data_IF_146567450243
#
_entry.id   IF_146567450243
#
_cell.length_a   1.000
_cell.length_b   1.000
_cell.length_c   1.000
_cell.angle_alpha   90.00
_cell.angle_beta   90.00
_cell.angle_gamma   90.00
#
_symmetry.space_group_name_H-M   'P 1'
#
loop_
_entity.id
_entity.type
_entity.pdbx_description
1 polymer ?
#
# COMPACT_ATOMS: atom_id res chain seq x y z
N UNK A 1 62.96 27.18 -43.05
CA UNK A 1 61.96 27.21 -41.45
C UNK A 1 60.63 27.63 -41.80
N UNK A 2 60.07 28.09 -42.90
CA UNK A 2 58.49 28.26 -42.93
C UNK A 2 57.70 27.05 -43.14
N UNK A 3 58.34 26.12 -43.76
CA UNK A 3 57.94 24.68 -44.23
C UNK A 3 57.63 24.08 -43.09
N UNK A 4 58.06 24.04 -41.53
CA UNK A 4 58.26 23.14 -40.93
C UNK A 4 57.21 23.65 -39.78
N UNK A 5 56.96 24.46 -39.48
CA UNK A 5 55.50 25.61 -39.17
C UNK A 5 54.05 25.26 -39.34
N UNK A 6 53.78 25.02 -41.19
CA UNK A 6 52.66 24.83 -41.99
C UNK A 6 52.66 23.29 -41.59
N UNK A 7 53.40 22.46 -41.53
CA UNK A 7 53.40 20.89 -41.23
C UNK A 7 53.10 20.40 -39.77
N UNK A 8 53.70 21.08 -38.91
CA UNK A 8 53.00 21.28 -37.51
C UNK A 8 51.79 21.57 -37.16
N UNK A 9 50.73 22.38 -38.04
CA UNK A 9 49.91 22.90 -37.68
C UNK A 9 48.76 22.55 -38.94
N UNK A 10 49.30 21.84 -39.75
CA UNK A 10 48.51 20.61 -40.51
C UNK A 10 48.84 19.30 -39.24
N UNK A 11 49.32 18.65 -39.11
CA UNK A 11 49.68 17.54 -38.21
C UNK A 11 49.07 17.82 -36.95
N UNK A 12 48.40 18.93 -36.48
CA UNK A 12 47.74 19.14 -35.31
C UNK A 12 46.39 19.60 -35.30
N UNK A 13 45.91 20.33 -36.57
CA UNK A 13 44.40 20.12 -36.92
C UNK A 13 43.98 18.43 -37.46
N UNK A 14 45.00 17.94 -38.18
CA UNK A 14 44.69 15.97 -38.16
C UNK A 14 44.24 15.75 -36.84
N UNK A 15 45.05 15.92 -35.84
CA UNK A 15 45.47 15.25 -34.85
C UNK A 15 44.13 15.62 -33.68
N UNK A 16 43.70 17.13 -34.03
CA UNK A 16 42.32 17.50 -33.33
C UNK A 16 41.29 16.93 -33.59
N UNK A 17 40.81 16.90 -35.37
CA UNK A 17 39.87 16.32 -36.04
C UNK A 17 39.66 14.71 -35.65
N UNK A 18 40.78 13.70 -35.50
CA UNK A 18 40.85 12.86 -34.89
C UNK A 18 40.31 12.49 -34.00
N UNK A 19 40.28 13.00 -32.98
CA UNK A 19 40.39 13.29 -31.69
C UNK A 19 38.44 13.69 -31.16
N UNK A 20 38.13 14.24 -32.44
CA UNK A 20 36.39 15.02 -32.23
C UNK A 20 35.90 13.67 -32.51
N UNK A 21 36.39 13.00 -33.89
CA UNK A 21 35.59 11.57 -34.46
C UNK A 21 35.80 10.35 -33.37
N UNK A 22 36.81 10.28 -32.80
CA UNK A 22 37.05 9.19 -31.82
C UNK A 22 35.94 9.25 -30.62
N UNK A 23 35.84 10.84 -30.10
CA UNK A 23 35.08 11.16 -28.91
C UNK A 23 33.59 11.31 -29.59
N UNK A 24 33.41 11.51 -30.19
CA UNK A 24 32.10 11.59 -31.41
C UNK A 24 31.55 9.94 -31.38
N UNK A 25 32.33 9.04 -31.92
CA UNK A 25 32.10 7.71 -32.01
C UNK A 25 31.97 6.99 -30.66
N UNK A 26 32.49 7.41 -29.62
CA UNK A 26 32.82 6.55 -27.70
C UNK A 26 31.35 7.10 -27.65
N UNK A 27 30.95 8.27 -27.94
CA UNK A 27 29.90 9.38 -27.11
C UNK A 27 28.96 8.56 -28.30
N UNK A 28 28.78 7.95 -29.28
CA UNK A 28 27.64 7.46 -29.98
C UNK A 28 27.19 5.93 -29.47
N UNK A 29 28.29 5.54 -29.34
CA UNK A 29 28.26 4.14 -28.94
C UNK A 29 27.81 4.24 -27.30
N UNK A 30 28.58 4.86 -26.49
CA UNK A 30 27.68 5.15 -25.34
C UNK A 30 25.90 5.17 -25.11
N UNK A 31 25.89 6.63 -26.01
CA UNK A 31 24.39 6.76 -26.42
C UNK A 31 23.49 5.08 -26.64
N UNK A 32 24.05 4.56 -27.45
CA UNK A 32 23.33 3.56 -28.04
C UNK A 32 22.87 2.43 -27.26
N UNK A 33 24.33 2.05 -25.84
CA UNK A 33 23.96 0.98 -25.34
C UNK A 33 23.44 1.69 -23.65
N UNK A 34 23.14 3.25 -24.09
CA UNK A 34 22.39 3.78 -22.51
C UNK A 34 20.70 3.55 -23.27
N UNK A 35 20.34 3.80 -24.29
CA UNK A 35 19.37 3.59 -24.84
C UNK A 35 18.91 1.59 -24.97
N UNK A 36 19.88 0.96 -25.11
CA UNK A 36 19.31 -0.46 -25.00
C UNK A 36 19.48 -0.56 -23.62
N UNK A 37 20.43 -0.70 -22.80
CA UNK A 37 19.87 -0.71 -21.52
C UNK A 37 18.14 0.13 -21.10
N UNK A 38 18.30 1.19 -21.15
CA UNK A 38 16.65 1.23 -21.07
C UNK A 38 15.42 0.83 -21.72
N UNK A 39 15.90 0.40 -22.68
CA UNK A 39 14.51 -0.22 -23.49
C UNK A 39 14.65 -2.30 -22.54
N UNK A 40 16.19 -2.39 -22.02
CA UNK A 40 15.56 -3.76 -21.36
C UNK A 40 15.44 -3.40 -19.85
N UNK A 41 15.43 -2.51 -19.65
CA UNK A 41 14.85 -2.16 -18.19
C UNK A 41 13.60 -1.87 -18.40
N UNK A 42 12.86 -1.05 -19.48
CA UNK A 42 11.43 -0.58 -19.14
C UNK A 42 10.63 -2.01 -19.94
N UNK A 43 11.45 -2.86 -20.59
CA UNK A 43 10.63 -4.20 -20.75
C UNK A 43 10.73 -5.18 -19.84
N UNK A 44 11.55 -5.18 -18.61
CA UNK A 44 11.75 -6.04 -17.31
C UNK A 44 10.72 -5.33 -16.71
N UNK A 45 10.51 -3.98 -16.40
CA UNK A 45 9.61 -2.83 -15.84
C UNK A 45 8.07 -3.81 -16.26
N UNK A 46 7.72 -3.77 -16.98
CA UNK A 46 6.58 -3.83 -17.98
C UNK A 46 6.46 -5.59 -17.33
N UNK A 47 6.67 -5.95 -17.74
CA UNK A 47 6.90 -7.88 -17.51
C UNK A 47 6.78 -7.66 -16.16
N UNK A 48 7.16 -7.44 -15.09
CA UNK A 48 6.88 -7.20 -13.87
C UNK A 48 5.46 -6.33 -13.43
N UNK A 49 5.27 -5.54 -14.13
CA UNK A 49 3.74 -5.24 -13.70
C UNK A 49 2.32 -6.02 -14.49
N UNK A 50 3.02 -6.03 -15.79
CA UNK A 50 1.59 -7.55 -15.90
C UNK A 50 1.30 -8.72 -15.45
N UNK A 51 2.65 -9.20 -14.45
CA UNK A 51 2.88 -10.81 -13.39
C UNK A 51 1.76 -10.00 -12.69
N UNK A 52 2.13 -9.01 -11.84
CA UNK A 52 1.43 -8.53 -10.45
C UNK A 52 -0.01 -8.03 -10.53
N UNK A 53 -0.17 -7.77 -12.20
CA UNK A 53 -1.59 -7.54 -12.39
C UNK A 53 -2.49 -8.70 -12.57
N UNK A 54 -1.73 -9.71 -12.89
CA UNK A 54 -2.42 -11.44 -12.90
C UNK A 54 -2.18 -11.70 -11.34
N UNK A 55 -1.42 -11.60 -10.86
CA UNK A 55 -1.39 -12.12 -9.21
C UNK A 55 -2.94 -11.65 -8.72
N UNK A 56 -2.89 -10.35 -8.66
CA UNK A 56 -4.01 -9.43 -8.08
C UNK A 56 -5.14 -9.58 -8.51
N UNK A 57 -5.25 -9.75 -10.03
CA UNK A 57 -6.77 -10.73 -10.65
C UNK A 57 -7.22 -11.82 -10.26
N UNK A 58 -5.92 -13.01 -9.89
CA UNK A 58 -6.09 -14.33 -9.14
C UNK A 58 -6.99 -14.05 -7.84
N UNK A 59 -6.17 -12.93 -7.62
CA UNK A 59 -6.81 -13.22 -5.66
C UNK A 59 -7.76 -12.82 -5.84
N UNK A 60 -8.69 -12.06 -6.47
CA UNK A 60 -10.10 -12.00 -6.51
C UNK A 60 -11.25 -13.15 -6.73
N UNK A 61 -10.43 -13.99 -7.75
CA UNK A 61 -11.04 -15.58 -8.46
C UNK A 61 -10.66 -16.68 -7.58
N UNK A 62 -9.68 -16.77 -7.02
CA UNK A 62 -9.42 -18.07 -6.49
C UNK A 62 -8.21 -17.37 -5.24
N UNK A 63 -8.93 -17.13 -3.99
CA UNK A 63 -8.14 -16.58 -3.14
C UNK A 63 -7.41 -18.09 -2.09
N UNK A 64 -6.01 -17.84 -2.20
CA UNK A 64 -5.19 -19.23 -1.55
C UNK A 64 -4.08 -18.42 -0.72
N UNK A 65 -3.47 -19.14 0.49
CA UNK A 65 -2.60 -18.57 1.03
C UNK A 65 -1.40 -18.17 0.12
N UNK A 66 -1.11 -18.88 -0.44
CA UNK A 66 0.25 -18.11 -1.69
C UNK A 66 0.05 -17.53 -2.11
N UNK A 67 -1.25 -17.11 -2.98
CA UNK A 67 -1.93 -15.69 -3.44
C UNK A 67 -1.44 -14.46 -2.81
N UNK A 68 -2.21 -14.53 -1.31
CA UNK A 68 -2.65 -14.16 -0.37
C UNK A 68 -1.07 -12.57 0.23
N UNK A 69 -0.68 -13.93 0.76
CA UNK A 69 0.94 -14.16 1.05
C UNK A 69 1.89 -13.77 0.29
N UNK A 70 2.58 -13.48 -1.15
CA UNK A 70 2.73 -13.48 -1.81
C UNK A 70 2.51 -11.79 -2.40
N UNK A 71 1.20 -11.30 -2.39
CA UNK A 71 0.78 -10.22 -2.43
C UNK A 71 0.61 -9.25 -1.50
N UNK A 72 0.63 -9.86 -0.69
CA UNK A 72 1.09 -9.01 0.89
C UNK A 72 2.54 -8.58 1.40
N UNK A 73 3.25 -9.83 1.15
CA UNK A 73 4.65 -9.56 1.01
C UNK A 73 4.95 -8.45 0.07
N UNK A 74 4.49 -8.60 -0.83
CA UNK A 74 5.23 -7.83 -2.06
C UNK A 74 4.75 -6.23 -1.37
N UNK A 75 3.34 -6.02 -1.09
CA UNK A 75 3.20 -4.92 -0.96
C UNK A 75 3.86 -4.14 0.37
N UNK A 76 4.30 -5.13 1.57
CA UNK A 76 5.04 -4.62 2.69
C UNK A 76 6.29 -4.21 2.37
N UNK A 77 7.35 -5.50 1.63
CA UNK A 77 8.79 -4.58 1.23
C UNK A 77 8.44 -3.81 0.53
N UNK A 78 7.70 -3.15 -0.81
CA UNK A 78 7.40 -1.88 -1.34
C UNK A 78 7.46 -0.93 -0.33
N UNK A 79 6.68 -1.18 1.08
CA UNK A 79 6.07 -0.13 1.56
C UNK A 79 4.68 0.21 1.28
N UNK A 80 4.17 -0.54 0.91
CA UNK A 80 2.73 0.06 0.18
C UNK A 80 1.83 -0.36 1.55
N UNK A 81 2.27 -0.84 2.18
CA UNK A 81 1.96 -1.28 3.54
C UNK A 81 2.53 -1.37 4.41
N UNK A 82 2.12 -1.16 5.72
CA UNK A 82 3.00 -1.53 7.30
C UNK A 82 2.90 -2.50 7.57
N UNK A 83 3.95 -2.88 8.92
CA UNK A 83 3.48 -4.24 9.55
C UNK A 83 2.12 -4.54 10.31
N UNK A 84 1.15 -3.43 10.45
CA UNK A 84 -0.05 -3.59 10.66
C UNK A 84 -0.80 -4.19 10.22
N UNK A 85 -0.24 -4.58 8.89
CA UNK A 85 -1.09 -4.88 7.70
C UNK A 85 -2.43 -4.21 6.87
N UNK A 86 -3.19 -4.86 6.09
CA UNK A 86 -4.12 -3.87 5.28
C UNK A 86 -5.60 -4.03 6.04
N UNK A 87 -6.20 -3.44 6.10
CA UNK A 87 -7.33 -3.71 6.31
C UNK A 87 -8.47 -2.93 5.35
N UNK A 88 -9.61 -3.92 5.16
CA UNK A 88 -10.90 -3.90 4.15
C UNK A 88 -11.97 -4.33 4.77
N UNK A 89 -13.20 -3.92 3.85
CA UNK A 89 -14.14 -4.34 4.14
C UNK A 89 -15.02 -5.56 3.68
N UNK A 90 -14.98 -6.12 4.41
CA UNK A 90 -15.52 -7.88 4.20
C UNK A 90 -17.35 -8.03 4.24
N UNK A 91 -18.05 -6.71 2.98
CA UNK A 91 -18.91 -6.92 2.62
C UNK A 91 -18.82 -5.59 1.74
N UNK A 92 -20.26 -5.89 1.12
CA UNK A 92 -20.71 -4.44 0.01
C UNK A 92 -21.20 -3.43 0.35
N UNK A 93 -20.92 -3.12 2.08
CA UNK A 93 -21.75 -1.87 2.25
C UNK A 93 -20.91 -1.22 3.21
N UNK A 94 -20.44 -0.10 3.28
CA UNK A 94 -19.63 0.92 3.97
C UNK A 94 -19.40 0.33 5.36
N UNK A 95 -20.98 0.00 6.02
CA UNK A 95 -20.61 -0.87 7.84
C UNK A 95 -20.22 -2.10 7.17
N UNK A 96 -20.14 -2.58 6.59
CA UNK A 96 -19.64 -4.19 6.12
C UNK A 96 -18.22 -4.49 7.62
N UNK A 97 -18.26 -5.36 8.48
CA UNK A 97 -17.60 -5.70 8.88
C UNK A 97 -16.31 -5.66 8.55
N UNK A 98 -14.93 -5.19 9.05
CA UNK A 98 -13.91 -4.87 8.38
C UNK A 98 -12.51 -6.31 9.19
N UNK A 99 -11.93 -6.52 7.84
CA UNK A 99 -10.93 -7.71 8.33
C UNK A 99 -9.55 -6.97 8.01
N UNK A 100 -8.52 -7.05 8.99
CA UNK A 100 -7.47 -7.27 8.43
C UNK A 100 -6.88 -8.05 8.16
N UNK A 101 -5.89 -7.65 7.09
CA UNK A 101 -4.69 -9.32 7.16
C UNK A 101 -3.33 -8.42 7.36
N UNK A 102 -2.49 -9.41 7.81
CA UNK A 102 -1.27 -8.85 8.12
C UNK A 102 -0.22 -10.36 8.01
N UNK A 103 0.78 -9.66 6.93
CA UNK A 103 2.06 -10.37 6.39
C UNK A 103 3.10 -10.30 7.51
N UNK A 104 3.30 -11.24 8.22
CA UNK A 104 4.22 -11.13 9.75
C UNK A 104 5.33 -12.19 8.97
N UNK A 105 6.78 -11.22 8.45
CA UNK A 105 8.11 -12.06 7.77
C UNK A 105 8.64 -12.84 8.95
N UNK A 106 9.29 -13.80 8.23
CA UNK A 106 10.42 -14.49 9.26
C UNK A 106 10.85 -13.71 10.16
N UNK A 107 11.09 -13.84 11.54
CA UNK A 107 11.70 -13.56 12.21
C UNK A 107 12.51 -14.55 13.54
N UNK A 108 13.59 -14.54 13.61
CA UNK A 108 14.75 -15.61 14.80
C UNK A 108 15.70 -14.29 15.08
N UNK A 109 15.79 -14.26 16.45
CA UNK A 109 16.52 -13.82 17.26
C UNK A 109 17.88 -14.34 17.51
N UNK A 110 19.07 -13.86 17.97
CA UNK A 110 20.44 -14.47 18.46
C UNK A 110 20.18 -15.81 19.19
N UNK A 111 18.91 -15.96 20.09
CA UNK A 111 18.76 -17.24 21.12
C UNK A 111 18.17 -18.12 20.24
N UNK A 112 17.65 -18.14 19.11
CA UNK A 112 17.38 -18.88 18.40
C UNK A 112 15.20 -18.88 18.46
N UNK A 113 14.98 -18.26 19.06
CA UNK A 113 13.40 -17.85 19.14
C UNK A 113 13.15 -16.92 18.22
N UNK A 114 11.80 -17.16 17.92
CA UNK A 114 11.42 -16.46 16.38
C UNK A 114 10.20 -17.24 15.76
N UNK A 115 9.37 -17.06 15.36
CA UNK A 115 8.37 -17.19 14.32
C UNK A 115 8.60 -17.69 12.87
N UNK A 116 8.25 -18.33 12.01
CA UNK A 116 8.19 -18.53 10.56
C UNK A 116 7.60 -17.77 9.96
N UNK A 117 7.49 -16.88 8.68
CA UNK A 117 6.75 -16.30 8.10
C UNK A 117 5.10 -16.89 8.01
N UNK A 118 4.03 -16.29 8.41
CA UNK A 118 2.73 -16.84 8.38
C UNK A 118 1.91 -15.50 8.37
N UNK A 119 0.80 -15.76 7.86
CA UNK A 119 -0.35 -14.59 7.76
C UNK A 119 -1.36 -14.78 8.90
N UNK A 120 -2.00 -13.04 9.04
CA UNK A 120 -2.92 -13.44 10.40
C UNK A 120 -4.37 -12.47 9.70
N UNK A 121 -5.61 -13.13 9.74
CA UNK A 121 -6.67 -12.38 10.12
C UNK A 121 -7.03 -11.99 11.12
N UNK A 122 -7.21 -10.71 10.98
CA UNK A 122 -8.06 -10.25 12.21
C UNK A 122 -9.60 -9.32 11.87
N UNK A 123 -10.52 -9.66 12.70
CA UNK A 123 -11.48 -9.26 12.41
C UNK A 123 -11.34 -7.65 13.71
N UNK A 124 -11.59 -6.93 12.57
CA UNK A 124 -11.76 -5.15 13.60
C UNK A 124 -12.96 -4.78 13.71
N UNK A 125 -13.81 -5.26 15.19
CA UNK A 125 -14.92 -4.63 15.76
C UNK A 125 -15.09 -3.08 15.85
N UNK A 126 -16.35 -2.93 15.78
CA UNK A 126 -16.36 -1.44 15.98
C UNK A 126 -17.07 -1.66 17.50
N UNK A 127 -16.38 -0.23 17.91
CA UNK A 127 -16.65 -0.14 19.45
C UNK A 127 -17.94 0.66 19.60
N UNK A 128 -19.29 -0.60 20.30
CA UNK A 128 -20.45 -0.25 20.82
C UNK A 128 -20.19 0.58 22.07
N UNK A 129 -21.52 1.96 22.05
CA UNK A 129 -21.13 2.66 23.13
C UNK A 129 -21.81 2.04 24.41
N UNK A 130 -20.54 2.33 25.03
CA UNK A 130 -20.53 1.50 26.70
C UNK A 130 -20.12 0.48 27.02
N UNK A 131 -19.20 -0.18 25.77
CA UNK A 131 -17.99 -1.11 25.49
C UNK A 131 -16.52 -0.69 26.17
N UNK A 132 -16.18 -1.46 27.29
CA UNK A 132 -15.28 -1.22 27.53
C UNK A 132 -13.83 -2.44 27.02
N UNK A 133 -13.21 -1.46 26.17
CA UNK A 133 -12.73 -2.36 25.33
C UNK A 133 -12.76 -3.04 24.03
N UNK A 134 -12.21 -3.09 22.69
CA UNK A 134 -12.88 -3.48 21.66
C UNK A 134 -12.31 -4.98 21.68
N UNK A 135 -13.47 -6.50 21.38
CA UNK A 135 -13.08 -7.64 21.49
C UNK A 135 -12.06 -7.72 20.19
N UNK A 136 -10.76 -8.59 20.38
CA UNK A 136 -10.20 -8.54 19.25
C UNK A 136 -10.14 -10.31 18.76
N UNK A 137 -10.49 -10.55 17.67
CA UNK A 137 -10.46 -11.85 17.49
C UNK A 137 -9.82 -12.23 15.91
N UNK A 138 -8.22 -13.02 16.52
CA UNK A 138 -7.23 -13.38 15.43
C UNK A 138 -7.55 -14.91 15.26
N UNK A 139 -7.22 -14.80 13.86
CA UNK A 139 -6.62 -16.40 13.22
C UNK A 139 -5.38 -15.99 13.15
N UNK A 140 -4.72 -17.14 12.77
CA UNK A 140 -3.50 -17.67 11.86
C UNK A 140 -4.24 -18.25 10.81
N UNK A 141 -3.44 -18.01 9.88
CA UNK A 141 -3.96 -18.83 8.22
C UNK A 141 -2.40 -19.50 7.82
N UNK A 142 -2.57 -20.71 7.87
CA UNK A 142 -1.21 -21.72 7.69
C UNK A 142 -1.46 -21.98 6.23
N UNK A 143 -0.51 -22.06 5.53
CA UNK A 143 -0.03 -22.51 3.81
C UNK A 143 -0.73 -23.78 3.45
N UNK A 144 -1.45 -24.53 4.24
CA UNK A 144 -2.49 -25.92 3.55
C UNK A 144 -3.26 -26.34 4.26
N UNK A 145 -4.02 -24.68 4.56
CA UNK A 145 -5.97 -24.09 4.92
C UNK A 145 -6.12 -23.35 3.58
N UNK A 146 -7.78 -23.87 3.90
CA UNK A 146 -8.37 -23.28 2.51
C UNK A 146 -8.92 -22.04 3.63
N UNK A 147 -9.16 -20.83 2.95
CA UNK A 147 -9.57 -19.40 3.35
C UNK A 147 -10.74 -19.81 4.13
N UNK A 148 -11.80 -20.44 3.55
CA UNK A 148 -13.15 -20.50 4.46
C UNK A 148 -12.74 -21.46 5.33
N UNK A 149 -12.10 -22.06 5.62
CA UNK A 149 -11.67 -22.29 7.39
C UNK A 149 -11.54 -21.90 7.81
N UNK A 150 -10.28 -20.93 7.36
CA UNK A 150 -9.93 -19.56 8.23
C UNK A 150 -10.95 -18.55 9.07
N UNK A 151 -12.02 -18.31 7.82
CA UNK A 151 -12.70 -17.72 7.87
C UNK A 151 -13.82 -18.18 9.00
N UNK A 152 -14.01 -19.25 8.88
CA UNK A 152 -14.85 -19.96 9.69
C UNK A 152 -14.79 -19.84 10.73
N UNK A 153 -13.64 -20.10 11.12
CA UNK A 153 -12.91 -19.98 12.54
C UNK A 153 -13.10 -18.30 13.42
N UNK A 154 -12.57 -17.80 12.47
CA UNK A 154 -12.72 -16.17 12.39
C UNK A 154 -14.39 -15.97 13.01
N UNK A 155 -15.17 -16.09 12.17
CA UNK A 155 -16.74 -15.62 12.85
C UNK A 155 -17.43 -16.95 13.84
N UNK A 156 -16.88 -18.13 13.72
CA UNK A 156 -17.12 -18.34 15.37
C UNK A 156 -16.42 -17.78 16.77
N UNK A 157 -14.98 -17.42 16.37
CA UNK A 157 -14.64 -16.27 17.18
C UNK A 157 -15.50 -15.17 17.67
N UNK A 158 -15.83 -14.38 16.16
CA UNK A 158 -16.89 -13.15 16.53
C UNK A 158 -18.20 -13.65 17.35
N UNK A 159 -18.71 -14.65 16.73
CA UNK A 159 -20.08 -15.11 17.47
C UNK A 159 -19.49 -15.37 19.35
N UNK A 160 -18.37 -16.16 19.48
CA UNK A 160 -17.95 -16.10 21.08
C UNK A 160 -17.58 -14.94 21.66
N UNK A 161 -17.21 -13.84 20.84
CA UNK A 161 -17.17 -12.35 21.27
C UNK A 161 -18.56 -11.53 20.86
N UNK A 162 -19.83 -12.29 21.14
CA UNK A 162 -21.04 -11.62 21.29
C UNK A 162 -21.08 -10.48 19.69
N UNK A 163 -20.54 -10.66 18.60
CA UNK A 163 -20.75 -9.93 17.69
C UNK A 163 -21.04 -11.10 16.59
N UNK A 164 -22.52 -12.02 16.61
CA UNK A 164 -23.09 -12.67 15.50
C UNK A 164 -23.61 -12.04 14.79
N UNK A 165 -24.24 -10.45 15.15
CA UNK A 165 -24.82 -9.96 13.89
C UNK A 165 -24.23 -9.36 12.75
N UNK A 166 -22.55 -9.24 13.05
CA UNK A 166 -21.75 -9.10 12.20
C UNK A 166 -21.10 -10.18 11.64
N UNK A 167 -21.36 -11.45 11.66
CA UNK A 167 -20.80 -12.46 11.18
C UNK A 167 -22.13 -12.63 10.11
N UNK A 168 -22.84 -12.23 10.22
CA UNK A 168 -24.13 -12.61 8.85
C UNK A 168 -23.54 -11.40 7.81
N UNK A 169 -22.62 -10.55 7.75
CA UNK A 169 -22.83 -9.51 6.74
C UNK A 169 -21.13 -9.41 6.23
N UNK A 170 -20.48 -10.58 6.94
CA UNK A 170 -19.32 -11.25 6.40
C UNK A 170 -19.45 -11.18 5.23
N UNK A 171 -19.28 -11.11 4.64
CA UNK A 171 -18.89 -12.01 2.72
C UNK A 171 -17.45 -12.05 2.61
N UNK A 172 -16.79 -13.43 2.64
CA UNK A 172 -15.12 -13.93 1.96
C UNK A 172 -14.76 -13.65 0.76
N UNK A 173 -15.42 -13.68 -0.42
CA UNK A 173 -15.08 -13.00 -1.86
C UNK A 173 -15.03 -11.43 -1.68
N UNK A 174 -15.82 -10.91 -0.99
CA UNK A 174 -15.77 -9.18 -0.95
C UNK A 174 -14.74 -9.20 0.11
N UNK A 175 -14.05 -9.82 0.71
CA UNK A 175 -12.74 -8.96 1.39
C UNK A 175 -11.66 -9.42 0.68
N UNK A 176 -11.74 -10.52 -0.16
CA UNK A 176 -10.52 -10.77 -1.22
C UNK A 176 -10.53 -9.81 -2.48
N UNK A 177 -12.01 -9.46 -3.31
CA UNK A 177 -12.08 -8.57 -3.99
C UNK A 177 -11.82 -7.00 -3.34
N UNK A 178 -11.54 -6.67 -2.43
CA UNK A 178 -11.58 -5.66 -1.69
C UNK A 178 -10.06 -5.44 -1.32
N UNK A 179 -9.54 -6.35 -0.86
CA UNK A 179 -8.11 -6.63 -0.54
C UNK A 179 -7.30 -6.66 -2.07
N UNK A 180 -7.50 -6.76 -3.28
CA UNK A 180 -7.27 -7.04 -4.75
C UNK A 180 -6.81 -5.33 -4.57
N UNK A 181 -8.13 -4.79 -4.66
CA UNK A 181 -8.31 -3.76 -4.91
C UNK A 181 -7.29 -2.71 -4.30
N UNK A 182 -7.52 -2.77 -3.10
CA UNK A 182 -6.88 -1.74 -2.40
C UNK A 182 -4.68 -2.06 -2.39
N UNK A 183 -4.40 -3.41 -2.52
CA UNK A 183 -3.10 -4.04 -2.61
C UNK A 183 -2.33 -2.93 -4.17
N UNK A 184 -4.01 -3.27 -5.09
CA UNK A 184 -3.44 -2.78 -6.42
C UNK A 184 -2.55 -1.21 -6.30
N UNK A 185 -4.04 -0.43 -5.91
CA UNK A 185 -4.09 0.81 -5.80
C UNK A 185 -2.95 1.33 -5.25
N UNK A 186 -2.53 0.51 -3.67
CA UNK A 186 -1.10 0.83 -2.76
C UNK A 186 -0.03 0.22 -3.03
N UNK A 187 0.55 -0.45 -4.28
CA UNK A 187 1.79 -0.86 -5.31
C UNK A 187 1.78 -0.12 -6.09
N UNK A 188 0.72 0.64 -7.19
CA UNK A 188 0.86 1.75 -8.00
C UNK A 188 1.10 2.70 -7.41
N UNK A 189 0.59 3.10 -6.63
CA UNK A 189 1.23 4.57 -5.45
C UNK A 189 2.69 4.83 -5.11
N UNK A 190 3.19 3.45 -4.68
CA UNK A 190 4.51 3.62 -4.28
C UNK A 190 5.30 3.10 -5.62
N UNK A 191 4.83 2.48 -6.73
CA UNK A 191 5.73 2.90 -8.09
C UNK A 191 5.96 4.23 -8.94
N UNK A 192 5.10 4.80 -8.38
CA UNK A 192 4.88 5.97 -8.94
C UNK A 192 4.53 6.34 -10.25
N UNK A 193 3.76 4.99 -10.62
CA UNK A 193 2.40 4.86 -11.81
C UNK A 193 1.58 6.03 -11.46
N UNK A 194 0.53 5.98 -12.59
CA UNK A 194 -0.17 7.12 -12.47
C UNK A 194 -1.57 6.97 -11.31
N UNK A 195 -0.94 6.81 -10.12
CA UNK A 195 -1.65 6.69 -8.95
C UNK A 195 -1.84 8.22 -8.44
N UNK A 196 -3.75 7.69 -8.05
CA UNK A 196 -4.06 9.09 -7.24
C UNK A 196 -3.62 9.09 -5.74
N UNK A 197 -3.12 7.81 -5.58
CA UNK A 197 -2.27 8.03 -4.03
C UNK A 197 -1.35 8.96 -3.86
N UNK A 198 -1.05 9.80 -2.45
CA UNK A 198 -0.26 10.47 -2.14
C UNK A 198 1.10 9.68 -2.23
N UNK A 199 1.13 8.06 -2.07
CA UNK A 199 2.43 7.62 -1.79
C UNK A 199 2.62 7.46 -0.49
N UNK A 200 1.65 7.46 0.62
CA UNK A 200 1.58 6.98 1.72
C UNK A 200 1.90 5.51 2.19
N UNK A 201 1.78 4.95 2.97
CA UNK A 201 1.45 3.15 3.32
C UNK A 201 -0.08 3.30 3.59
N UNK A 202 -0.44 2.03 2.66
CA UNK A 202 -1.96 2.09 3.22
C UNK A 202 -2.22 1.51 4.15
N UNK A 203 -3.45 2.09 5.26
CA UNK A 203 -3.64 1.54 6.38
C UNK A 203 -5.18 0.53 6.02
N UNK A 204 -6.52 1.37 5.64
CA UNK A 204 -7.45 0.95 5.25
C UNK A 204 -8.29 1.43 3.84
N UNK A 205 -8.33 0.38 3.17
CA UNK A 205 -9.59 0.39 2.22
C UNK A 205 -10.56 0.60 2.79
N UNK A 206 -11.68 1.91 2.45
CA UNK A 206 -12.77 2.32 2.72
C UNK A 206 -13.92 1.99 1.83
N UNK A 207 -13.81 2.38 0.86
CA UNK A 207 -14.90 2.08 -0.04
C UNK A 207 -13.90 2.13 -1.45
N UNK A 208 -14.35 2.11 -3.00
CA UNK A 208 -13.87 2.43 -4.05
C UNK A 208 -13.35 3.85 -4.16
N UNK A 209 -12.32 4.46 -4.81
CA UNK A 209 -11.58 5.65 -4.33
C UNK A 209 -12.00 6.43 -3.18
N UNK A 210 -11.75 5.81 -2.36
CA UNK A 210 -11.31 6.28 -0.94
C UNK A 210 -10.50 5.38 0.12
N UNK A 211 -9.39 5.86 0.92
CA UNK A 211 -8.62 4.87 1.60
C UNK A 211 -7.96 6.14 2.51
N UNK A 212 -7.73 5.12 3.61
CA UNK A 212 -6.78 5.95 4.52
C UNK A 212 -5.11 5.16 4.52
N UNK A 213 -4.39 6.18 4.46
CA UNK A 213 -2.81 5.90 4.52
C UNK A 213 -2.13 7.07 5.77
N UNK A 214 -0.91 6.41 5.83
CA UNK A 214 -0.46 7.32 6.91
C UNK A 214 -0.13 8.82 6.50
N UNK A 215 -0.43 9.34 5.26
CA UNK A 215 -0.75 10.83 4.77
C UNK A 215 -2.16 11.24 5.04
N UNK A 216 -3.08 10.69 5.88
CA UNK A 216 -4.49 11.03 5.94
C UNK A 216 -5.66 10.02 5.61
N UNK A 217 -6.51 10.39 4.94
CA UNK A 217 -8.06 9.84 4.26
C UNK A 217 -7.58 10.81 3.07
N UNK A 218 -7.52 10.20 1.77
CA UNK A 218 -7.53 10.22 1.01
C UNK A 218 -8.76 9.47 -0.32
N UNK A 219 -8.73 10.47 -0.88
CA UNK A 219 -9.81 10.39 -2.09
C UNK A 219 -9.50 10.54 -3.79
N UNK A 220 -9.82 9.56 -4.33
CA UNK A 220 -9.58 9.93 -6.03
C UNK A 220 -10.23 11.21 -6.81
N UNK A 221 -9.39 11.63 -7.63
CA UNK A 221 -9.33 12.56 -8.18
C UNK A 221 -9.05 14.26 -6.88
N UNK A 222 -8.82 13.80 -5.95
CA UNK A 222 -8.84 15.25 -4.87
C UNK A 222 -7.56 14.76 -3.67
N UNK A 223 -6.73 13.86 -4.38
CA UNK A 223 -5.39 13.35 -3.21
C UNK A 223 -6.15 13.58 -1.53
N UNK A 224 -5.17 13.85 -0.71
CA UNK A 224 -5.41 13.99 0.94
C UNK A 224 -6.51 15.20 1.34
N UNK A 225 -7.87 14.39 1.36
CA UNK A 225 -8.77 15.62 2.15
C UNK A 225 -8.84 15.70 3.69
N UNK A 226 -7.92 14.72 4.86
CA UNK A 226 -7.89 15.03 5.74
C UNK A 226 -6.79 14.78 6.52
N UNK A 227 -5.79 15.35 7.00
CA UNK A 227 -4.45 14.53 7.30
C UNK A 227 -4.56 14.40 8.78
N UNK A 228 -3.81 13.11 8.92
CA UNK A 228 -3.52 12.96 10.63
C UNK A 228 -3.59 13.66 11.64
N UNK A 229 -3.14 14.98 11.75
CA UNK A 229 -3.48 16.43 12.38
C UNK A 229 -4.75 16.62 12.74
N UNK A 230 -5.11 16.94 11.31
CA UNK A 230 -6.97 17.25 11.79
C UNK A 230 -7.71 16.21 11.88
N UNK A 231 -7.67 15.19 12.21
CA UNK A 231 -8.39 13.80 12.60
C UNK A 231 -7.75 13.43 14.27
N UNK A 232 -6.64 13.68 14.46
CA UNK A 232 -6.06 13.82 16.04
C UNK A 232 -6.75 14.29 17.03
N UNK A 233 -7.88 14.62 17.71
CA UNK A 233 -8.21 15.15 18.80
C UNK A 233 -6.92 16.00 19.57
N UNK A 234 -6.64 17.28 19.82
CA UNK A 234 -5.38 17.78 20.60
C UNK A 234 -5.38 17.23 21.98
N UNK A 235 -4.54 17.19 22.70
CA UNK A 235 -4.46 16.89 24.05
C UNK A 235 -5.09 18.05 25.15
N UNK A 236 -4.62 19.28 24.86
CA UNK A 236 -4.90 20.66 25.40
C UNK A 236 -6.74 20.59 25.01
N UNK A 237 -6.90 21.29 26.58
CA UNK A 237 -8.45 21.93 26.58
C UNK A 237 -8.93 22.04 25.69
N UNK A 238 -8.05 23.76 25.59
CA UNK A 238 -7.88 25.15 24.51
C UNK A 238 -7.72 25.03 23.07
N UNK A 239 -7.26 23.65 22.69
CA UNK A 239 -7.12 23.25 21.27
C UNK A 239 -8.26 22.82 21.17
N UNK A 240 -8.94 21.48 21.64
CA UNK A 240 -10.10 21.12 21.77
C UNK A 240 -10.98 21.65 21.57
N UNK A 241 -11.01 22.89 21.95
CA UNK A 241 -12.55 23.53 21.93
C UNK A 241 -12.69 24.22 20.49
N UNK A 242 -11.55 24.25 19.77
CA UNK A 242 -11.27 25.24 18.88
C UNK A 242 -10.73 24.03 17.35
N UNK A 243 -10.72 22.76 18.24
CA UNK A 243 -10.38 21.68 16.90
C UNK A 243 -11.87 21.20 16.61
N UNK A 244 -11.74 21.19 14.76
CA UNK A 244 -13.28 20.90 14.32
C UNK A 244 -12.96 19.61 13.34
N UNK A 245 -13.48 18.94 12.73
CA UNK A 245 -13.03 18.08 11.60
C UNK A 245 -13.58 18.94 10.03
N UNK A 246 -12.69 18.44 9.23
CA UNK A 246 -12.97 18.85 8.17
C UNK A 246 -14.20 19.00 7.60
N UNK A 247 -15.02 20.03 7.37
CA UNK A 247 -16.06 20.15 6.53
C UNK A 247 -16.29 19.66 4.95
N UNK A 248 -17.82 18.28 5.25
CA UNK A 248 -17.30 17.78 3.74
C UNK A 248 -17.64 18.41 2.80
N UNK A 249 -16.99 18.43 1.60
CA UNK A 249 -17.10 19.07 0.69
C UNK A 249 -18.13 18.64 0.20
N UNK A 250 -18.70 19.26 -1.34
CA UNK A 250 -19.84 19.28 -1.83
C UNK A 250 -20.08 18.35 -2.52
N UNK A 251 -18.93 17.78 -3.33
CA UNK A 251 -18.37 16.35 -4.36
C UNK A 251 -18.52 14.84 -3.55
N UNK A 252 -18.43 15.13 -1.99
CA UNK A 252 -18.37 14.04 -1.43
C UNK A 252 -19.80 13.34 -0.98
N UNK A 253 -19.84 12.07 -0.67
CA UNK A 253 -21.09 11.27 -0.76
C UNK A 253 -21.25 11.94 1.00
N UNK A 254 -22.37 11.86 1.61
CA UNK A 254 -22.38 12.19 3.05
C UNK A 254 -21.75 11.02 3.58
N UNK A 255 -22.64 10.10 3.51
CA UNK A 255 -22.35 8.19 4.27
C UNK A 255 -20.68 7.83 4.24
N UNK A 256 -20.30 8.10 2.59
CA UNK A 256 -18.54 7.73 2.53
C UNK A 256 -17.89 8.61 3.63
N UNK A 257 -18.07 9.96 3.20
CA UNK A 257 -17.19 11.43 4.27
C UNK A 257 -17.39 10.86 5.28
N UNK A 258 -18.26 10.94 6.32
CA UNK A 258 -18.53 10.38 7.63
C UNK A 258 -18.05 9.36 8.01
N UNK A 259 -18.17 8.30 7.23
CA UNK A 259 -17.54 6.92 7.58
C UNK A 259 -15.83 7.13 7.64
N UNK A 260 -15.69 7.69 6.21
CA UNK A 260 -13.92 7.98 6.36
C UNK A 260 -13.40 8.96 7.48
N UNK A 261 -13.85 9.47 7.71
CA UNK A 261 -13.22 10.63 8.67
C UNK A 261 -13.37 9.59 10.59
N UNK A 262 -14.84 9.13 10.70
CA UNK A 262 -15.02 8.40 11.76
C UNK A 262 -13.28 7.16 11.43
N UNK A 263 -13.24 6.38 10.52
CA UNK A 263 -11.98 5.60 10.78
C UNK A 263 -11.04 6.32 11.01
N UNK A 264 -10.75 7.32 9.93
CA UNK A 264 -9.39 8.27 10.26
C UNK A 264 -8.99 8.51 11.66
N UNK A 265 -9.82 9.09 12.21
CA UNK A 265 -9.89 9.59 13.52
C UNK A 265 -9.42 8.66 14.76
N UNK A 266 -9.79 6.92 14.37
CA UNK A 266 -9.90 5.79 15.21
C UNK A 266 -8.43 5.34 14.97
N UNK A 267 -7.94 4.82 13.39
CA UNK A 267 -6.82 4.29 13.12
C UNK A 267 -5.84 5.16 12.71
N UNK A 268 -5.85 6.86 12.01
CA UNK A 268 -4.41 7.23 12.11
C UNK A 268 -3.75 7.98 13.48
N UNK A 269 -4.53 7.81 14.40
CA UNK A 269 -3.31 8.10 15.38
C UNK A 269 -2.33 6.97 16.00
N UNK A 270 -2.81 5.60 15.58
CA UNK A 270 -2.09 4.61 16.08
C UNK A 270 -0.44 4.64 14.83
N UNK A 271 -1.02 5.42 13.99
CA UNK A 271 0.11 5.16 12.70
C UNK A 271 1.06 6.10 12.71
N UNK A 272 0.37 7.79 13.38
CA UNK A 272 1.45 8.92 13.37
C UNK A 272 2.66 9.02 14.32
N UNK A 273 3.93 8.02 12.92
CA UNK A 273 4.95 7.94 13.96
C UNK A 273 5.89 9.35 14.81
N UNK A 274 5.42 10.20 15.31
CA UNK A 274 6.09 11.46 15.74
C UNK A 274 5.51 11.61 17.38
N UNK A 275 6.66 12.29 17.91
CA UNK A 275 6.39 12.18 19.58
C UNK A 275 5.29 13.70 19.80
N UNK A 276 4.46 13.33 21.05
CA UNK A 276 4.64 14.63 21.66
C UNK A 276 5.34 15.65 21.84
#
# INVERSE_FOLDING_TARGET
MKDTREVAVAAAEAAATQAVEQTSGVNQQLSARISELEERLNGQLTRQDEILDEALNALSRDASYDSVASNLRTAYEQGAISGQGLTVPAGPDLDSPRVTFVYQPTFYNDDGDGHAEHLKVTYVAEQRPNEIGTPVVEEFWHVDEDPTDVFQRLMEGMVRAGRGGDKNRLKIADAFTNLALALREAIAARRGDDSWQSGGSVIEFVSDGWILSENGVEAKGYGVVATPRQLTVPFSVADRQKWKLPERPEWAASDVWEKSMERGRRELPAFSSFPF
#
